data_IF_397345173124
#
_entry.id   IF_397345173124
#
_cell.length_a   1.000
_cell.length_b   1.000
_cell.length_c   1.000
_cell.angle_alpha   90.00
_cell.angle_beta   90.00
_cell.angle_gamma   90.00
#
_symmetry.space_group_name_H-M   'P 1'
#
loop_
_entity.id
_entity.type
_entity.pdbx_description
1 polymer ?
#
# COMPACT_ATOMS: atom_id res chain seq x y z
N UNK A 1 -12.45 8.68 -14.21
CA UNK A 1 -11.06 9.00 -14.75
C UNK A 1 -10.24 8.66 -16.00
N UNK A 2 -10.02 10.20 -16.13
CA UNK A 2 -9.89 10.93 -17.42
C UNK A 2 -8.16 10.27 -17.69
N UNK A 3 -8.10 9.89 -18.84
CA UNK A 3 -6.76 9.74 -19.70
C UNK A 3 -6.45 10.80 -20.43
N UNK A 4 -4.88 11.47 -20.01
CA UNK A 4 -4.89 12.91 -21.39
C UNK A 4 -3.04 12.02 -21.36
N UNK A 5 -3.39 12.53 -22.83
CA UNK A 5 -2.02 11.69 -23.54
C UNK A 5 -1.12 13.22 -23.84
N UNK A 6 0.17 12.81 -23.01
CA UNK A 6 0.85 13.80 -23.33
C UNK A 6 2.39 13.63 -24.94
N UNK A 7 2.73 14.91 -25.27
CA UNK A 7 3.80 14.62 -26.46
C UNK A 7 5.11 14.32 -25.81
N UNK A 8 5.53 13.23 -26.18
CA UNK A 8 7.09 13.14 -25.61
C UNK A 8 7.89 14.43 -25.58
N UNK A 9 8.80 14.40 -24.38
CA UNK A 9 9.15 15.04 -24.11
C UNK A 9 8.35 16.03 -22.56
N UNK A 10 7.26 16.02 -22.86
CA UNK A 10 6.28 17.34 -21.75
C UNK A 10 6.24 16.99 -20.62
N UNK A 11 6.81 18.02 -19.55
CA UNK A 11 7.46 17.70 -18.54
C UNK A 11 5.88 17.19 -17.73
N UNK A 12 5.16 17.49 -18.27
CA UNK A 12 3.15 17.15 -17.73
C UNK A 12 2.94 15.86 -17.90
N UNK A 13 3.52 15.26 -18.44
CA UNK A 13 3.53 13.59 -18.87
C UNK A 13 4.49 12.62 -17.57
N UNK A 14 4.95 13.37 -17.14
CA UNK A 14 6.05 12.70 -16.05
C UNK A 14 7.22 12.29 -16.92
N UNK A 15 7.87 11.48 -15.74
CA UNK A 15 9.10 10.80 -16.30
C UNK A 15 8.84 9.24 -16.89
N UNK A 16 10.07 8.84 -17.71
CA UNK A 16 9.74 7.46 -18.52
C UNK A 16 9.63 6.71 -17.26
N UNK A 17 8.64 5.94 -17.88
CA UNK A 17 7.64 4.65 -17.12
C UNK A 17 7.05 4.70 -16.11
N UNK A 18 6.52 5.91 -15.76
CA UNK A 18 5.62 6.65 -15.32
C UNK A 18 3.83 6.06 -15.74
N UNK A 19 3.28 5.24 -14.87
CA UNK A 19 1.95 5.25 -15.22
C UNK A 19 0.91 5.80 -15.17
N UNK A 20 0.94 6.51 -13.70
CA UNK A 20 0.08 7.84 -13.25
C UNK A 20 1.38 8.77 -12.44
N UNK A 21 1.28 9.73 -13.08
CA UNK A 21 1.83 10.99 -12.26
C UNK A 21 1.07 11.73 -11.86
N UNK A 22 1.86 12.62 -10.57
CA UNK A 22 1.08 13.07 -9.26
C UNK A 22 1.50 14.27 -9.46
N UNK A 23 0.92 15.54 -9.27
CA UNK A 23 1.60 16.62 -9.26
C UNK A 23 0.99 17.68 -8.02
N UNK A 24 1.10 18.62 -7.25
CA UNK A 24 0.88 19.09 -5.82
C UNK A 24 1.52 18.57 -4.66
N UNK A 25 0.88 19.12 -3.15
CA UNK A 25 1.71 18.52 -1.94
C UNK A 25 0.94 17.43 -1.68
N UNK A 26 -0.37 17.55 -1.95
CA UNK A 26 -1.22 16.19 -1.19
C UNK A 26 -2.27 15.94 -2.48
N UNK A 27 -2.41 14.34 -2.34
CA UNK A 27 -3.60 14.05 -3.00
C UNK A 27 -3.93 12.57 -2.46
N UNK A 28 -4.55 11.90 -3.37
CA UNK A 28 -5.31 10.31 -3.70
C UNK A 28 -4.08 9.58 -4.37
N UNK A 29 -4.16 8.05 -4.62
CA UNK A 29 -3.48 7.54 -5.66
C UNK A 29 -4.43 5.98 -5.54
N UNK A 30 -4.36 5.41 -6.43
CA UNK A 30 -5.31 4.28 -6.22
C UNK A 30 -4.59 2.92 -7.12
N UNK A 31 -4.73 2.09 -7.24
CA UNK A 31 -4.39 0.98 -8.71
C UNK A 31 -5.32 1.46 -9.93
N UNK A 32 -4.65 0.66 -10.93
CA UNK A 32 -6.43 0.67 -11.56
C UNK A 32 -7.63 0.03 -11.48
N UNK A 33 -8.29 0.01 -12.01
CA UNK A 33 -9.59 -0.18 -11.53
C UNK A 33 -9.81 -0.45 -10.35
N UNK A 34 -9.56 0.20 -9.09
CA UNK A 34 -10.06 0.63 -7.84
C UNK A 34 -10.74 1.34 -7.82
N UNK A 35 -12.41 1.14 -6.87
CA UNK A 35 -13.51 1.65 -6.61
C UNK A 35 -13.24 3.22 -5.50
N UNK A 36 -12.77 4.07 -6.26
CA UNK A 36 -12.25 5.12 -5.47
C UNK A 36 -13.84 6.09 -4.54
N UNK A 37 -15.21 6.27 -5.16
CA UNK A 37 -16.06 6.66 -5.17
C UNK A 37 -16.50 6.29 -3.80
N UNK A 38 -16.32 5.17 -3.16
CA UNK A 38 -17.43 4.45 -1.99
C UNK A 38 -16.23 4.58 -0.92
N UNK A 39 -17.38 5.03 -0.39
CA UNK A 39 -16.99 5.41 1.91
C UNK A 39 -16.67 3.91 2.00
N UNK A 40 -17.08 2.99 1.88
CA UNK A 40 -16.91 1.80 2.44
C UNK A 40 -16.31 0.84 1.04
N UNK A 41 -15.42 0.02 1.33
CA UNK A 41 -15.37 -1.14 0.56
C UNK A 41 -16.26 -2.42 0.17
N UNK A 42 -16.99 -2.43 -0.96
CA UNK A 42 -16.96 -3.74 -1.54
C UNK A 42 -16.11 -5.00 -1.53
N UNK A 43 -16.24 -6.13 -0.55
CA UNK A 43 -15.60 -7.36 -0.84
C UNK A 43 -15.55 -7.84 -2.13
N UNK A 44 -16.23 -7.12 -2.92
CA UNK A 44 -15.77 -7.72 -4.33
C UNK A 44 -14.53 -6.90 -5.43
N UNK A 45 -14.44 -6.00 -4.64
CA UNK A 45 -13.40 -4.86 -5.54
C UNK A 45 -12.38 -5.97 -5.42
N UNK A 46 -11.42 -6.25 -6.80
CA UNK A 46 -10.72 -7.22 -6.80
C UNK A 46 -9.36 -6.42 -7.93
N UNK A 47 -7.86 -6.18 -7.59
CA UNK A 47 -6.82 -5.35 -8.98
C UNK A 47 -7.09 -6.87 -9.88
N UNK A 48 -6.31 -5.96 -10.84
CA UNK A 48 -6.10 -6.33 -12.29
C UNK A 48 -4.46 -7.09 -11.50
N UNK A 49 -4.70 -8.45 -12.46
CA UNK A 49 -3.42 -9.41 -12.01
C UNK A 49 -2.48 -9.29 -13.24
N UNK A 50 -1.49 -9.45 -13.30
CA UNK A 50 0.13 -9.35 -14.23
C UNK A 50 0.36 -7.91 -14.66
N UNK A 51 -0.05 -7.08 -13.59
CA UNK A 51 0.43 -5.85 -13.81
C UNK A 51 1.66 -5.17 -12.96
N UNK A 52 2.48 -4.26 -13.58
CA UNK A 52 3.87 -3.28 -13.31
C UNK A 52 3.20 -1.87 -13.35
N UNK A 53 2.46 -1.57 -12.42
CA UNK A 53 2.29 0.04 -12.19
C UNK A 53 3.16 0.81 -11.79
N UNK A 54 3.83 1.89 -11.96
CA UNK A 54 4.58 2.49 -11.73
C UNK A 54 3.87 3.85 -11.05
N UNK A 55 3.54 4.31 -10.37
CA UNK A 55 2.90 6.05 -9.76
C UNK A 55 4.53 6.70 -9.55
N UNK A 56 4.42 8.27 -10.03
CA UNK A 56 5.75 8.77 -10.03
C UNK A 56 4.89 10.00 -9.42
N UNK A 57 5.77 10.89 -8.41
CA UNK A 57 5.16 12.16 -7.83
C UNK A 57 6.24 13.57 -8.34
N UNK A 58 5.77 14.55 -8.46
CA UNK A 58 7.14 15.91 -8.65
C UNK A 58 7.01 16.26 -7.08
N UNK A 59 8.63 16.39 -7.46
CA UNK A 59 9.07 16.93 -6.11
C UNK A 59 8.61 18.51 -6.12
N UNK A 60 7.89 18.78 -5.63
CA UNK A 60 7.53 20.21 -5.04
C UNK A 60 8.70 20.83 -4.65
N UNK A 61 9.03 22.06 -4.47
CA UNK A 61 9.62 23.12 -3.56
C UNK A 61 10.03 23.12 -2.43
N UNK A 62 10.84 22.75 -1.80
CA UNK A 62 11.12 22.40 -0.08
C UNK A 62 10.92 21.35 0.60
N UNK A 63 10.12 20.29 -0.41
CA UNK A 63 9.45 18.81 0.00
C UNK A 63 10.90 17.98 -0.09
N UNK A 64 10.95 16.91 1.35
CA UNK A 64 11.89 16.53 1.35
C UNK A 64 11.91 14.57 1.59
N UNK A 65 10.78 14.45 1.47
CA UNK A 65 9.85 13.06 1.87
C UNK A 65 8.72 13.38 0.78
N UNK A 66 7.83 11.78 1.11
CA UNK A 66 6.25 11.38 0.55
C UNK A 66 5.75 10.71 1.75
N UNK A 67 4.47 10.76 2.35
CA UNK A 67 4.19 10.09 2.75
C UNK A 67 2.31 9.50 2.09
N UNK A 68 2.42 7.90 2.27
CA UNK A 68 1.27 7.18 2.48
C UNK A 68 0.57 6.74 3.40
N UNK A 69 -1.25 6.61 3.05
CA UNK A 69 -1.61 6.14 3.95
C UNK A 69 -3.26 5.65 3.22
N UNK A 70 -3.87 4.49 3.67
CA UNK A 70 -5.07 4.62 2.93
C UNK A 70 -6.36 5.38 3.27
N UNK A 71 -7.10 5.48 2.21
CA UNK A 71 -7.98 6.66 2.48
C UNK A 71 -9.17 6.18 3.40
N UNK A 72 -9.20 4.89 3.75
CA UNK A 72 -10.26 4.00 4.03
C UNK A 72 -9.29 3.03 4.87
N UNK A 73 -8.88 3.36 6.30
CA UNK A 73 -8.50 2.85 7.30
C UNK A 73 -9.43 1.21 7.37
N UNK A 74 -8.93 0.11 7.37
CA UNK A 74 -9.38 -1.06 7.62
C UNK A 74 -9.43 -1.31 9.38
N UNK A 75 -9.84 -2.38 9.97
CA UNK A 75 -9.54 -3.34 10.67
C UNK A 75 -10.04 -4.84 10.35
N UNK A 76 -9.80 -5.59 11.36
CA UNK A 76 -9.96 -6.97 11.63
C UNK A 76 -10.83 -7.59 10.94
N UNK A 77 -12.13 -6.89 10.95
CA UNK A 77 -13.23 -7.11 10.47
C UNK A 77 -14.24 -5.71 9.27
N UNK A 78 -13.44 -5.20 9.48
CA UNK A 78 -13.50 -4.20 8.48
C UNK A 78 -12.59 -3.47 7.09
N UNK A 79 -13.54 -3.91 5.99
CA UNK A 79 -12.42 -3.77 4.95
C UNK A 79 -11.78 -2.35 4.65
N UNK A 80 -10.49 -2.15 4.47
CA UNK A 80 -9.32 -1.11 4.30
C UNK A 80 -9.30 -0.56 2.86
N UNK A 81 -8.92 0.61 2.24
CA UNK A 81 -8.67 0.48 0.55
C UNK A 81 -7.15 -0.09 0.70
N UNK A 82 -6.86 -1.12 1.59
CA UNK A 82 -5.56 -1.86 0.96
C UNK A 82 -5.26 -3.33 1.58
N UNK A 83 -5.11 -4.04 0.25
CA UNK A 83 -4.98 -5.37 0.58
C UNK A 83 -3.87 -6.11 -0.31
N UNK A 84 -3.10 -6.62 -0.30
CA UNK A 84 -2.60 -7.21 -1.29
C UNK A 84 -1.75 -8.62 -1.03
N UNK A 85 -1.81 -9.76 -1.77
CA UNK A 85 -1.77 -10.88 -1.64
C UNK A 85 -2.10 -11.50 0.04
N UNK A 86 -1.34 -12.51 0.21
CA UNK A 86 -1.97 -13.68 1.75
C UNK A 86 -0.82 -12.84 2.75
N UNK A 87 -1.25 -13.41 3.99
CA UNK A 87 -0.75 -13.29 5.18
C UNK A 87 0.32 -14.73 5.78
N UNK A 88 1.37 -14.63 5.88
CA UNK A 88 2.14 -15.44 6.23
C UNK A 88 1.50 -16.11 7.82
N UNK A 89 0.43 -15.37 8.46
CA UNK A 89 0.21 -15.78 9.69
C UNK A 89 -1.33 -16.25 9.50
N UNK A 90 -1.45 -16.73 11.06
CA UNK A 90 -3.39 -16.74 11.34
C UNK A 90 -4.37 -15.32 11.48
N UNK A 91 -3.23 -14.38 11.36
CA UNK A 91 -3.89 -12.76 11.67
C UNK A 91 -3.80 -11.99 10.28
N UNK A 92 -4.75 -11.47 10.23
CA UNK A 92 -4.95 -10.73 8.75
C UNK A 92 -3.56 -9.53 9.36
N UNK A 93 -2.53 -8.99 8.69
CA UNK A 93 -1.33 -8.43 9.26
C UNK A 93 -0.70 -7.52 7.50
N UNK A 94 -0.20 -6.60 7.90
CA UNK A 94 1.01 -6.32 7.18
C UNK A 94 2.07 -6.91 6.72
N UNK A 95 2.68 -7.29 6.08
CA UNK A 95 3.71 -7.93 5.75
C UNK A 95 4.96 -7.00 4.78
N UNK A 96 5.97 -7.47 4.99
CA UNK A 96 7.04 -6.55 4.28
C UNK A 96 8.32 -7.74 3.48
N UNK A 97 9.48 -6.65 2.53
CA UNK A 97 10.22 -7.97 2.72
C UNK A 97 10.31 -9.03 1.27
N UNK A 98 10.52 -10.08 1.73
CA UNK A 98 11.17 -11.85 1.14
C UNK A 98 9.85 -12.43 1.12
N UNK A 99 8.80 -12.06 2.08
CA UNK A 99 7.78 -12.49 2.33
C UNK A 99 6.46 -12.05 1.44
N UNK A 100 6.87 -10.72 0.83
CA UNK A 100 6.15 -9.91 0.03
C UNK A 100 6.79 -10.48 -1.93
N UNK A 101 5.76 -12.13 -2.17
CA UNK A 101 6.41 -12.57 -3.26
C UNK A 101 5.56 -12.89 -4.48
N UNK A 102 4.14 -12.79 -3.81
CA UNK A 102 2.98 -12.56 -5.33
C UNK A 102 2.99 -10.54 -5.41
N UNK A 103 1.91 -10.62 -4.84
CA UNK A 103 1.67 -8.49 -5.05
C UNK A 103 2.12 -8.34 -3.77
N UNK A 104 2.66 -6.70 -4.24
CA UNK A 104 3.12 -6.03 -3.84
C UNK A 104 3.36 -4.54 -3.88
N UNK A 105 3.57 -3.41 -3.22
CA UNK A 105 4.10 -2.30 -3.02
C UNK A 105 5.12 -1.97 -2.78
N UNK A 106 6.16 -1.96 -4.33
CA UNK A 106 7.89 -1.26 -3.85
C UNK A 106 7.62 0.11 -4.31
N UNK A 107 7.84 0.44 -1.93
CA UNK A 107 8.25 1.89 -1.87
C UNK A 107 9.68 1.68 -1.59
N UNK A 108 10.31 2.51 -2.41
CA UNK A 108 11.93 2.47 -2.15
C UNK A 108 12.54 3.19 -0.56
N UNK A 109 13.33 1.99 0.41
CA UNK A 109 13.04 2.90 1.72
C UNK A 109 12.13 3.11 2.10
N UNK A 110 10.89 2.52 2.22
CA UNK A 110 9.79 2.35 3.09
C UNK A 110 10.19 2.72 4.42
N UNK A 111 9.80 3.47 5.05
CA UNK A 111 10.06 3.96 6.73
C UNK A 111 8.44 4.16 7.25
N UNK A 112 8.51 3.34 8.38
CA UNK A 112 6.94 3.72 9.27
C UNK A 112 6.96 3.90 10.76
N UNK A 113 8.64 3.82 11.42
CA UNK A 113 8.31 3.92 12.34
C UNK A 113 9.04 5.70 12.56
N UNK A 114 8.67 6.18 13.68
CA UNK A 114 9.42 6.73 15.18
C UNK A 114 8.33 7.15 15.74
N UNK A 115 8.81 5.58 17.07
CA UNK A 115 7.94 5.98 18.34
C UNK A 115 7.80 7.30 18.48
N UNK A 116 6.91 7.91 18.72
CA UNK A 116 6.64 8.86 19.97
C UNK A 116 5.43 10.05 19.94
N UNK A 117 4.60 9.79 18.74
CA UNK A 117 2.78 10.14 18.99
C UNK A 117 1.90 9.45 18.40
N UNK A 118 1.14 9.13 19.29
CA UNK A 118 -0.09 8.29 18.64
C UNK A 118 -0.85 8.96 17.74
N UNK A 119 -0.87 10.41 17.11
CA UNK A 119 -0.91 10.83 15.95
C UNK A 119 -0.03 10.74 15.22
N UNK A 120 -0.05 10.15 14.16
CA UNK A 120 0.67 9.60 12.36
C UNK A 120 1.18 10.89 12.28
N UNK A 121 1.90 11.47 12.49
CA UNK A 121 3.29 12.72 12.15
C UNK A 121 4.49 11.49 11.48
N UNK A 122 4.87 11.61 10.44
CA UNK A 122 6.03 11.34 9.96
C UNK A 122 7.39 12.34 10.28
N UNK A 123 8.19 12.47 10.60
CA UNK A 123 9.18 13.47 11.54
C UNK A 123 10.51 13.03 10.42
N UNK A 124 10.02 13.94 9.57
CA UNK A 124 11.43 14.00 7.81
C UNK A 124 12.60 14.26 8.53
N UNK A 125 13.71 12.98 8.39
CA UNK A 125 15.68 13.29 8.67
C UNK A 125 15.23 12.76 10.40
N UNK A 126 14.25 12.05 11.09
CA UNK A 126 14.70 11.49 12.00
C UNK A 126 14.67 10.16 11.87
N UNK A 127 15.67 9.39 11.53
CA UNK A 127 16.51 8.20 10.81
C UNK A 127 16.72 7.58 12.38
N UNK A 128 15.63 7.16 13.18
CA UNK A 128 15.92 6.21 14.63
C UNK A 128 16.62 5.14 14.08
N UNK A 129 17.65 5.02 15.05
CA UNK A 129 18.36 3.61 15.50
C UNK A 129 17.67 2.21 15.10
N UNK A 130 16.37 2.16 15.40
CA UNK A 130 15.47 1.74 15.38
C UNK A 130 14.29 1.51 13.75
N UNK A 131 14.58 2.38 12.78
CA UNK A 131 14.04 1.80 12.13
C UNK A 131 14.57 1.40 11.03
N UNK A 132 13.89 -0.02 10.49
CA UNK A 132 14.01 -0.34 9.61
C UNK A 132 13.36 -0.17 8.20
N UNK A 133 13.93 -0.04 7.12
CA UNK A 133 13.58 0.62 5.45
C UNK A 133 13.00 -1.28 4.93
N UNK A 134 11.65 -0.65 4.86
CA UNK A 134 11.62 -1.66 3.54
C UNK A 134 11.42 -1.59 2.20
N UNK A 135 11.77 -2.39 1.16
CA UNK A 135 11.39 -1.84 -0.16
C UNK A 135 10.06 -2.82 -0.47
N UNK A 136 9.62 -3.71 0.08
CA UNK A 136 8.23 -4.11 -0.07
C UNK A 136 7.45 -4.52 0.73
N UNK A 137 5.85 -3.67 0.41
CA UNK A 137 4.93 -3.71 1.38
C UNK A 137 3.89 -4.70 0.78
N UNK A 138 3.26 -5.37 1.54
CA UNK A 138 2.24 -6.42 1.02
C UNK A 138 1.20 -7.09 2.45
N UNK A 139 0.25 -7.84 2.10
CA UNK A 139 -0.69 -8.19 3.25
C UNK A 139 -2.06 -7.55 3.47
N UNK A 140 -2.50 -7.55 4.36
CA UNK A 140 -4.11 -7.29 4.42
C UNK A 140 -3.75 -5.18 5.28
N UNK A 141 -2.54 -5.30 5.88
CA UNK A 141 -2.69 -3.82 6.13
C UNK A 141 -1.64 -3.34 5.34
N UNK A 142 -1.57 -1.94 5.53
CA UNK A 142 -0.44 -1.07 4.77
C UNK A 142 0.35 -0.57 6.17
N UNK A 143 1.51 -1.20 6.30
CA UNK A 143 2.83 -0.84 7.15
C UNK A 143 4.23 -1.34 6.85
N UNK A 144 4.88 -0.39 7.14
CA UNK A 144 6.36 -0.72 7.44
C UNK A 144 6.93 -1.61 8.59
N UNK A 145 6.17 -1.90 9.22
CA UNK A 145 6.93 -1.76 10.93
C UNK A 145 7.33 -3.09 11.12
N UNK A 146 8.31 -2.94 11.83
CA UNK A 146 9.49 -3.99 12.56
C UNK A 146 8.88 -5.27 13.18
N UNK A 147 7.49 -5.04 13.91
CA UNK A 147 6.96 -5.71 14.57
C UNK A 147 5.56 -6.80 13.78
N UNK A 148 5.50 -7.84 13.85
CA UNK A 148 4.28 -8.15 13.47
C UNK A 148 2.73 -7.73 14.08
N UNK A 149 2.93 -7.43 15.56
CA UNK A 149 2.33 -6.54 16.32
C UNK A 149 1.82 -4.97 15.70
N UNK A 150 2.58 -4.48 15.44
CA UNK A 150 2.17 -3.22 14.77
C UNK A 150 1.87 -3.01 13.87
N UNK A 151 2.04 -4.39 13.04
CA UNK A 151 1.14 -4.51 11.52
C UNK A 151 -0.49 -5.18 11.83
N UNK A 152 -0.75 -5.08 13.20
CA UNK A 152 -2.14 -5.12 12.68
C UNK A 152 -3.05 -4.30 12.19
N UNK A 153 -2.55 -2.89 11.98
CA UNK A 153 -3.61 -2.06 11.56
C UNK A 153 -2.71 -1.54 10.20
N UNK A 154 -2.97 -0.45 9.49
CA UNK A 154 -2.24 0.42 8.66
C UNK A 154 -2.16 1.49 9.29
N UNK A 155 -1.09 1.89 8.91
CA UNK A 155 -0.05 2.78 10.04
C UNK A 155 0.52 4.01 8.27
N UNK A 156 0.96 5.01 8.84
CA UNK A 156 1.32 5.89 7.66
C UNK A 156 3.16 5.10 7.57
N UNK A 157 3.37 5.13 6.09
CA UNK A 157 4.58 4.38 5.35
C UNK A 157 5.28 6.03 4.35
N UNK A 158 6.30 6.33 4.93
CA UNK A 158 7.45 7.26 4.33
C UNK A 158 7.92 6.67 3.52
N UNK A 159 8.86 7.51 2.39
CA UNK A 159 10.48 7.81 1.69
C UNK A 159 10.34 8.60 1.55
N UNK A 160 12.11 9.07 1.69
CA UNK A 160 12.74 10.33 1.16
C UNK A 160 13.50 9.62 -0.02
N UNK A 161 13.60 8.51 -0.68
CA UNK A 161 14.19 8.77 -1.46
C UNK A 161 13.58 8.87 -3.12
N UNK A 162 14.48 9.56 -3.50
CA UNK A 162 13.67 10.74 -4.75
C UNK A 162 14.79 9.93 -6.50
N UNK A 163 13.77 9.68 -6.99
CA UNK A 163 12.54 10.92 -7.27
C UNK A 163 11.84 9.78 -6.78
N UNK A 164 10.80 10.55 -6.17
CA UNK A 164 9.70 10.12 -5.66
C UNK A 164 8.36 8.91 -6.11
N UNK A 165 8.50 7.56 -6.08
CA UNK A 165 7.84 6.36 -7.01
C UNK A 165 7.43 5.52 -5.78
N UNK A 166 6.61 5.18 -6.46
CA UNK A 166 6.15 3.67 -6.12
C UNK A 166 5.74 2.84 -7.18
N UNK A 167 5.85 1.48 -7.19
CA UNK A 167 5.41 0.37 -8.24
C UNK A 167 5.17 -0.91 -7.50
N UNK A 168 3.49 -0.77 -8.19
CA UNK A 168 2.74 -1.78 -7.42
C UNK A 168 2.89 -2.93 -8.56
N UNK A 169 3.38 -4.28 -7.99
CA UNK A 169 3.31 -5.42 -8.82
C UNK A 169 2.30 -6.20 -8.68
N UNK A 170 1.82 -6.55 -9.37
CA UNK A 170 0.68 -8.10 -9.34
C UNK A 170 1.55 -9.34 -10.22
N UNK A 171 1.27 -10.67 -9.75
CA UNK A 171 1.62 -11.79 -10.38
C UNK A 171 0.16 -12.22 -11.01
N UNK A 172 0.40 -13.40 -11.53
CA UNK A 172 -1.05 -14.02 -12.68
C UNK A 172 -1.95 -14.62 -11.66
N UNK A 173 -0.97 -15.45 -10.37
CA UNK A 173 -1.76 -16.27 -9.71
C UNK A 173 -2.23 -15.69 -8.51
N UNK A 174 -3.63 -15.46 -8.21
CA UNK A 174 -3.98 -15.49 -6.89
C UNK A 174 -4.83 -16.73 -6.29
N UNK A 175 -4.24 -16.81 -4.99
CA UNK A 175 -4.38 -17.80 -4.47
C UNK A 175 -6.12 -17.99 -3.98
N UNK A 176 -7.23 -18.59 -4.76
CA UNK A 176 -8.30 -18.81 -4.48
C UNK A 176 -8.85 -20.31 -4.16
N UNK A 177 -8.32 -20.56 -3.26
CA UNK A 177 -8.59 -22.38 -2.72
C UNK A 177 -10.34 -22.07 -2.50
N UNK A 178 -10.89 -23.05 -3.57
CA UNK A 178 -12.33 -22.92 -3.13
C UNK A 178 -13.44 -24.15 -2.37
N UNK A 179 -12.46 -24.36 -1.91
CA UNK A 179 -13.02 -25.48 -0.33
C UNK A 179 -12.07 -24.89 0.61
N UNK A 180 -12.39 -24.00 1.78
CA UNK A 180 -12.11 -23.87 3.17
C UNK A 180 -12.84 -24.93 4.21
N UNK A 181 -12.48 -25.94 4.62
CA UNK A 181 -12.96 -26.75 5.36
C UNK A 181 -14.37 -25.59 6.37
N UNK A 182 -15.06 -26.68 6.90
CA UNK A 182 -16.21 -25.82 7.17
C UNK A 182 -15.86 -25.21 8.59
N UNK A 183 -16.18 -24.46 9.17
CA UNK A 183 -15.35 -23.69 10.31
C UNK A 183 -16.09 -24.56 11.63
N UNK A 184 -14.45 -25.11 11.98
CA UNK A 184 -14.96 -25.62 13.42
C UNK A 184 -15.15 -24.75 13.84
N UNK A 185 -16.63 -24.13 14.99
CA UNK A 185 -16.70 -23.37 16.15
C UNK A 185 -15.48 -22.33 16.43
N UNK A 186 -15.53 -21.60 15.80
CA UNK A 186 -14.25 -20.50 15.86
C UNK A 186 -13.50 -19.81 15.07
N UNK A 187 -13.55 -18.68 14.63
CA UNK A 187 -12.14 -17.28 13.90
C UNK A 187 -11.51 -18.43 13.21
N UNK A 188 -11.81 -19.62 12.37
CA UNK A 188 -11.25 -20.07 11.25
C UNK A 188 -10.54 -19.34 10.40
N UNK A 189 -9.25 -19.33 10.37
CA UNK A 189 -8.50 -17.92 9.56
C UNK A 189 -7.66 -19.05 8.45
N UNK A 190 -7.91 -17.96 7.33
CA UNK A 190 -7.29 -18.91 6.13
C UNK A 190 -6.90 -18.10 5.01
N UNK A 191 -6.55 -16.73 5.47
CA UNK A 191 -5.97 -15.67 5.04
C UNK A 191 -4.36 -16.43 4.42
N UNK A 192 -3.65 -17.39 4.73
CA UNK A 192 -3.21 -17.92 3.63
C UNK A 192 -3.25 -18.76 2.55
N UNK A 193 -4.34 -19.53 2.26
CA UNK A 193 -4.98 -20.22 1.56
C UNK A 193 -5.82 -19.76 0.56
N UNK A 194 -6.47 -18.37 0.88
CA UNK A 194 -7.36 -18.05 -0.04
C UNK A 194 -7.29 -16.86 0.32
N UNK A 195 -7.09 -15.37 -0.87
CA UNK A 195 -6.72 -13.93 -0.66
C UNK A 195 -8.08 -13.43 -0.42
N UNK A 196 -9.05 -13.62 -0.81
CA UNK A 196 -10.66 -13.37 -0.37
C UNK A 196 -11.27 -13.79 1.03
N UNK A 197 -10.95 -14.69 1.45
CA UNK A 197 -10.90 -15.81 2.82
C UNK A 197 -11.34 -15.15 3.90
N UNK A 198 -11.19 -13.46 4.03
CA UNK A 198 -11.40 -12.67 5.22
C UNK A 198 -11.12 -11.02 4.59
N UNK A 199 -11.38 -10.26 5.62
CA UNK A 199 -11.75 -9.39 5.49
C UNK A 199 -10.61 -8.36 6.41
N UNK A 200 -9.25 -7.72 5.89
CA UNK A 200 -9.34 -7.05 4.71
C UNK A 200 -8.76 -8.01 3.53
N UNK A 201 -9.78 -8.01 2.18
CA UNK A 201 -8.98 -8.91 1.43
C UNK A 201 -7.58 -8.46 1.04
N UNK A 202 -7.15 -9.62 0.52
CA UNK A 202 -5.56 -9.43 -0.13
C UNK A 202 -5.58 -9.26 -1.53
N UNK A 203 -6.85 -8.61 -2.16
CA UNK A 203 -6.67 -8.56 -3.79
C UNK A 203 -7.55 -7.60 -4.42
N UNK A 204 -7.79 -6.79 -3.37
CA UNK A 204 -8.16 -6.26 -3.41
C UNK A 204 -7.88 -4.31 -3.94
N UNK A 205 -6.66 -4.35 -4.31
CA UNK A 205 -5.84 -3.67 -4.21
C UNK A 205 -5.65 -2.28 -3.52
N UNK A 206 -5.56 -1.24 -3.76
CA UNK A 206 -5.22 -0.07 -3.11
C UNK A 206 -6.12 1.30 -3.03
N UNK A 207 -6.17 2.08 -2.38
CA UNK A 207 -6.12 3.89 -2.63
C UNK A 207 -5.89 4.43 -1.45
N UNK A 208 -4.76 5.21 -1.94
CA UNK A 208 -3.93 5.57 -0.47
C UNK A 208 -3.92 6.83 -0.61
N UNK A 209 -3.95 8.12 0.35
CA UNK A 209 -4.00 9.22 0.69
C UNK A 209 -2.09 10.14 0.47
N UNK A 210 -1.74 10.44 -0.09
CA UNK A 210 -0.34 10.76 -0.29
C UNK A 210 -0.27 12.75 0.10
N UNK A 211 0.86 13.24 0.79
CA UNK A 211 1.36 14.36 1.58
C UNK A 211 2.78 13.86 0.93
N UNK A 212 3.65 15.29 0.32
CA UNK A 212 4.81 15.67 0.18
C UNK A 212 5.31 16.52 2.04
N UNK A 213 6.56 15.89 1.92
CA UNK A 213 6.73 16.46 3.50
C UNK A 213 7.64 17.49 3.38
N UNK A 214 7.61 18.80 4.17
CA UNK A 214 8.88 20.13 4.23
C UNK A 214 10.20 19.49 4.52
N UNK A 215 10.88 19.55 3.40
CA UNK A 215 12.92 19.47 4.31
C UNK A 215 12.87 20.12 5.86
N UNK A 216 13.09 19.40 7.12
CA UNK A 216 13.30 19.81 8.15
C UNK A 216 14.69 21.00 7.90
#
# INVERSE_FOLDING_TARGET
MSVTQYNCGDEQGGPDGCLQYFTGTTGTVASFNFPTSASVLDSSATHLSSQTQTMCWRQETNTCAICWIPEILGNLITPGSFGLSTTSGRVASGVTEGKCRGDYLMIPSAESNVETDAANTFIIGSIGPDIQLSNRLCGRFFSSANDQDDRLASISVCSQQRPFRMTFKTDADEITLSKLPPPASGNANFANLNELSRVPGGIVGFNLRWTLQSCA
#
